data_IF_165107548310
#
_entry.id   IF_165107548310
#
_cell.length_a   1.000
_cell.length_b   1.000
_cell.length_c   1.000
_cell.angle_alpha   90.00
_cell.angle_beta   90.00
_cell.angle_gamma   90.00
#
_symmetry.space_group_name_H-M   'P 1'
#
loop_
_entity.id
_entity.type
_entity.pdbx_description
1 polymer ?
#
# COMPACT_ATOMS: atom_id res chain seq x y z
N UNK A 1 -47.02 16.49 -12.86
CA UNK A 1 -46.31 16.05 -11.83
C UNK A 1 -44.77 16.23 -12.14
N UNK A 2 -44.35 17.53 -12.17
CA UNK A 2 -42.77 17.17 -12.38
C UNK A 2 -41.81 17.25 -11.11
N UNK A 3 -41.28 15.58 -11.89
CA UNK A 3 -40.16 15.19 -11.00
C UNK A 3 -39.02 16.34 -11.35
N UNK A 4 -38.70 16.76 -10.09
CA UNK A 4 -37.58 17.60 -9.67
C UNK A 4 -36.22 17.01 -10.01
N UNK A 5 -35.47 17.15 -11.20
CA UNK A 5 -34.33 16.86 -10.73
C UNK A 5 -33.38 17.18 -9.91
N UNK A 6 -33.20 16.23 -8.94
CA UNK A 6 -31.98 16.71 -8.24
C UNK A 6 -30.97 17.26 -8.39
N UNK A 7 -30.21 17.85 -8.09
CA UNK A 7 -29.23 18.60 -8.88
C UNK A 7 -27.97 17.45 -8.09
N UNK A 8 -27.25 17.32 -9.83
CA UNK A 8 -26.28 16.41 -9.55
C UNK A 8 -24.77 17.26 -8.49
N UNK A 9 -24.65 16.44 -7.61
CA UNK A 9 -23.45 16.75 -6.70
C UNK A 9 -22.55 17.29 -7.12
N UNK A 10 -21.82 18.48 -7.32
CA UNK A 10 -20.85 19.23 -8.17
C UNK A 10 -20.09 18.18 -7.84
N UNK A 11 -19.25 18.02 -9.10
CA UNK A 11 -17.52 17.01 -9.50
C UNK A 11 -16.65 18.25 -8.96
N UNK A 12 -15.58 17.79 -8.11
CA UNK A 12 -14.89 18.56 -8.16
C UNK A 12 -14.70 20.19 -8.51
N UNK A 13 -14.81 20.86 -8.19
CA UNK A 13 -14.26 22.50 -8.80
C UNK A 13 -13.21 22.38 -8.39
N UNK A 14 -11.93 21.73 -8.66
CA UNK A 14 -10.98 22.20 -8.99
C UNK A 14 -10.63 23.40 -10.03
N UNK A 15 -9.75 24.64 -9.15
CA UNK A 15 -9.75 25.89 -10.21
C UNK A 15 -8.90 25.09 -11.36
N UNK A 16 -9.17 26.01 -12.64
CA UNK A 16 -7.97 25.28 -13.68
C UNK A 16 -6.67 25.88 -13.19
N UNK A 17 -6.45 26.09 -12.76
CA UNK A 17 -4.88 26.72 -12.27
C UNK A 17 -4.20 25.43 -11.75
N UNK A 18 -5.15 25.16 -10.32
CA UNK A 18 -4.99 24.14 -9.48
C UNK A 18 -4.62 22.57 -10.68
N UNK A 19 -5.67 22.15 -11.77
CA UNK A 19 -5.50 21.23 -12.50
C UNK A 19 -4.44 21.14 -13.20
N UNK A 20 -4.34 21.88 -14.13
CA UNK A 20 -2.83 22.20 -14.89
C UNK A 20 -1.57 22.28 -13.75
N UNK A 21 -1.67 22.81 -12.34
CA UNK A 21 -0.44 22.30 -11.76
C UNK A 21 -0.07 21.27 -11.20
N UNK A 22 -1.58 20.21 -10.69
CA UNK A 22 -1.49 18.57 -10.87
C UNK A 22 -1.27 18.23 -12.03
N UNK A 23 -1.33 18.09 -13.24
CA UNK A 23 -0.96 17.63 -14.60
C UNK A 23 0.33 17.69 -14.54
N UNK A 24 0.90 18.92 -15.08
CA UNK A 24 2.33 19.51 -14.99
C UNK A 24 3.23 18.86 -13.37
N UNK A 25 2.63 18.80 -12.28
CA UNK A 25 3.30 17.77 -11.46
C UNK A 25 3.27 16.01 -11.68
N UNK A 26 2.24 15.31 -12.33
CA UNK A 26 2.27 14.58 -12.72
C UNK A 26 3.44 14.30 -13.68
N UNK A 27 3.29 14.83 -14.64
CA UNK A 27 4.48 14.78 -15.40
C UNK A 27 6.20 14.97 -15.06
N UNK A 28 6.29 15.67 -14.76
CA UNK A 28 7.54 15.46 -13.82
C UNK A 28 7.58 14.43 -13.62
N UNK A 29 6.83 14.15 -11.97
CA UNK A 29 6.76 13.00 -11.24
C UNK A 29 7.18 11.91 -12.17
N UNK A 30 6.23 11.33 -12.98
CA UNK A 30 6.63 10.22 -14.01
C UNK A 30 7.96 9.95 -15.02
N UNK A 31 7.88 11.09 -15.15
CA UNK A 31 9.25 11.56 -16.27
C UNK A 31 10.88 11.17 -15.35
N UNK A 32 10.95 11.04 -14.23
CA UNK A 32 11.90 11.08 -12.89
C UNK A 32 11.27 9.32 -12.61
N UNK A 33 10.48 9.46 -12.22
CA UNK A 33 9.89 7.97 -11.50
C UNK A 33 10.24 6.44 -12.67
N UNK A 34 9.81 6.45 -13.77
CA UNK A 34 10.07 5.95 -14.88
C UNK A 34 11.29 5.70 -14.63
N UNK A 35 12.64 6.35 -15.62
CA UNK A 35 13.60 5.98 -15.67
C UNK A 35 14.40 5.62 -14.50
N UNK A 36 14.43 6.18 -13.24
CA UNK A 36 14.84 5.81 -11.76
C UNK A 36 14.87 4.63 -11.54
N UNK A 37 13.43 4.18 -11.88
CA UNK A 37 12.59 2.66 -11.21
C UNK A 37 13.54 1.87 -12.03
N UNK A 38 13.40 1.96 -13.59
CA UNK A 38 13.98 0.65 -14.78
C UNK A 38 15.46 0.98 -14.23
N UNK A 39 16.12 1.46 -14.45
CA UNK A 39 17.27 1.68 -13.24
C UNK A 39 17.68 0.41 -12.52
N UNK A 40 16.90 0.88 -11.06
CA UNK A 40 16.91 0.06 -9.91
C UNK A 40 16.54 -1.22 -10.67
N UNK A 41 15.97 -1.51 -11.35
CA UNK A 41 14.75 -2.78 -11.80
C UNK A 41 16.03 -3.37 -12.59
N UNK A 42 16.86 -3.02 -13.36
CA UNK A 42 17.89 -3.37 -14.14
C UNK A 42 19.02 -3.76 -13.34
N UNK A 43 19.40 -2.73 -12.38
CA UNK A 43 20.63 -3.15 -11.85
C UNK A 43 20.06 -4.52 -10.68
N UNK A 44 18.98 -4.51 -10.42
CA UNK A 44 18.12 -5.89 -8.98
C UNK A 44 18.44 -6.85 -10.00
N UNK A 45 17.96 -7.02 -11.48
CA UNK A 45 18.20 -8.02 -12.07
C UNK A 45 19.43 -8.68 -12.65
N UNK A 46 20.31 -7.70 -12.94
CA UNK A 46 22.03 -8.25 -13.02
C UNK A 46 22.84 -8.84 -12.46
N UNK A 47 22.50 -8.00 -11.24
CA UNK A 47 23.61 -7.68 -9.90
C UNK A 47 23.31 -9.28 -9.25
N UNK A 48 24.84 -9.45 -9.23
CA UNK A 48 24.64 -10.97 -8.20
C UNK A 48 24.07 -10.90 -6.51
N UNK A 49 23.70 -9.57 -5.96
CA UNK A 49 23.08 -9.68 -4.90
C UNK A 49 22.19 -8.48 -5.03
N UNK A 50 21.09 -8.42 -6.23
CA UNK A 50 20.34 -7.74 -6.34
C UNK A 50 19.19 -7.30 -5.17
N UNK A 51 19.05 -8.12 -4.54
CA UNK A 51 17.80 -7.70 -3.77
C UNK A 51 18.60 -6.55 -2.67
N UNK A 52 19.30 -6.09 -2.73
CA UNK A 52 20.10 -4.71 -1.76
C UNK A 52 19.73 -3.90 -2.45
N UNK A 53 19.25 -3.72 -3.90
CA UNK A 53 18.62 -2.59 -4.41
C UNK A 53 17.31 -1.80 -3.78
N UNK A 54 16.54 -3.12 -3.43
CA UNK A 54 15.12 -2.99 -3.37
C UNK A 54 14.98 -1.76 -2.45
N UNK A 55 15.76 -1.68 -1.40
CA UNK A 55 15.68 -0.18 -0.23
C UNK A 55 15.74 0.96 -1.18
N UNK A 56 16.89 0.83 -2.33
CA UNK A 56 17.07 2.57 -3.59
C UNK A 56 15.67 2.39 -4.04
N UNK A 57 15.28 1.15 -4.61
CA UNK A 57 13.45 1.16 -5.52
C UNK A 57 12.80 2.00 -4.60
N UNK A 58 12.67 1.39 -3.52
CA UNK A 58 11.83 1.93 -2.61
C UNK A 58 11.19 3.02 -2.24
N UNK A 59 12.67 3.89 -2.29
CA UNK A 59 12.77 4.90 -2.65
C UNK A 59 12.61 6.30 -3.64
N UNK A 60 12.53 5.78 -4.76
CA UNK A 60 12.34 6.16 -6.01
C UNK A 60 10.86 7.15 -6.35
N UNK A 61 10.10 6.66 -5.58
CA UNK A 61 8.56 7.46 -5.75
C UNK A 61 8.87 8.86 -5.06
N UNK A 62 9.47 8.60 -3.49
CA UNK A 62 9.84 9.96 -2.81
C UNK A 62 10.63 10.54 -3.57
N UNK A 63 11.91 10.06 -4.23
CA UNK A 63 12.82 10.90 -5.13
C UNK A 63 12.23 11.99 -6.06
N UNK A 64 11.42 11.41 -6.62
CA UNK A 64 10.84 11.64 -7.80
C UNK A 64 9.56 12.55 -7.50
N UNK A 65 9.01 12.71 -6.32
CA UNK A 65 7.81 13.33 -5.99
C UNK A 65 8.76 15.12 -4.96
N UNK A 66 9.95 14.70 -4.36
CA UNK A 66 10.71 15.44 -3.92
C UNK A 66 11.24 16.55 -5.41
N UNK A 67 12.02 15.76 -6.29
CA UNK A 67 12.18 16.58 -6.96
C UNK A 67 10.84 17.00 -7.90
N UNK A 68 10.08 16.82 -8.29
CA UNK A 68 9.00 17.28 -8.40
C UNK A 68 8.76 18.96 -8.09
N UNK A 69 8.46 18.30 -6.65
CA UNK A 69 8.15 19.64 -5.92
C UNK A 69 8.95 20.74 -5.66
N UNK A 70 10.65 20.37 -5.75
CA UNK A 70 11.86 21.70 -6.25
C UNK A 70 11.43 22.35 -7.29
N UNK A 71 11.87 21.33 -8.24
CA UNK A 71 11.79 22.15 -9.91
C UNK A 71 10.26 22.41 -10.01
N UNK A 72 9.09 22.48 -9.38
CA UNK A 72 7.78 23.05 -9.64
C UNK A 72 7.62 24.56 -8.38
N UNK A 73 8.88 24.31 -7.98
CA UNK A 73 8.59 25.22 -6.03
C UNK A 73 7.08 24.95 -5.81
N UNK A 74 6.28 23.46 -5.63
CA UNK A 74 5.42 23.25 -4.89
C UNK A 74 6.02 23.12 -3.25
N UNK A 75 5.11 23.55 -2.28
CA UNK A 75 5.76 23.21 -1.17
C UNK A 75 5.00 21.61 -0.32
N UNK A 76 5.59 21.39 0.74
CA UNK A 76 5.48 19.81 1.33
C UNK A 76 4.16 19.57 2.62
N UNK A 77 3.26 20.74 2.82
CA UNK A 77 2.59 20.85 3.48
C UNK A 77 1.16 19.98 3.40
N UNK A 78 0.81 19.09 1.98
CA UNK A 78 0.35 18.44 1.67
C UNK A 78 0.50 16.64 1.90
N UNK A 79 2.01 16.69 2.20
CA UNK A 79 2.23 15.42 2.58
C UNK A 79 1.71 14.87 4.31
N UNK A 80 1.74 16.56 4.99
CA UNK A 80 1.28 16.06 6.61
C UNK A 80 1.69 14.78 7.29
N UNK A 81 3.37 15.40 7.92
CA UNK A 81 3.93 14.64 8.80
C UNK A 81 3.39 14.49 10.59
N UNK A 82 1.87 15.06 10.29
CA UNK A 82 1.39 15.20 11.98
C UNK A 82 0.33 13.97 12.31
N UNK A 83 0.80 13.30 13.37
CA UNK A 83 -0.25 12.04 13.55
C UNK A 83 -2.06 12.18 13.09
N UNK A 84 -2.31 13.63 13.05
CA UNK A 84 -4.04 13.20 13.13
C UNK A 84 -4.96 13.32 14.09
N UNK A 85 -4.13 13.57 15.56
CA UNK A 85 -4.68 13.70 16.79
C UNK A 85 -5.42 11.91 16.82
N UNK A 86 -6.72 12.26 18.03
CA UNK A 86 -7.80 10.95 17.98
C UNK A 86 -7.92 9.73 16.72
N UNK A 87 -8.22 10.61 15.40
CA UNK A 87 -8.87 9.95 14.43
C UNK A 87 -7.22 9.35 13.83
N UNK A 88 -5.72 10.56 13.92
CA UNK A 88 -4.78 8.99 13.10
C UNK A 88 -4.39 8.20 14.14
N UNK A 89 -4.52 8.01 15.47
CA UNK A 89 -4.24 7.17 16.60
C UNK A 89 -5.14 6.07 15.65
N UNK A 90 -6.23 6.23 15.88
CA UNK A 90 -7.09 5.11 15.25
C UNK A 90 -7.07 4.66 14.20
N UNK A 91 -6.32 5.11 13.39
CA UNK A 91 -5.88 4.90 11.83
C UNK A 91 -5.04 4.19 11.62
N UNK A 92 -4.17 4.19 13.04
CA UNK A 92 -2.61 3.74 12.86
C UNK A 92 -2.35 2.33 13.35
N UNK A 93 -3.79 2.28 14.56
CA UNK A 93 -4.06 1.02 15.57
C UNK A 93 -4.51 0.14 14.41
N UNK A 94 -5.81 0.40 13.08
CA UNK A 94 -6.22 -0.08 11.86
C UNK A 94 -4.89 -0.23 11.21
N UNK A 95 -3.74 0.38 10.66
CA UNK A 95 -2.91 -0.10 9.86
C UNK A 95 -1.96 -1.03 10.32
N UNK A 96 -1.79 -0.84 11.76
CA UNK A 96 -0.82 -2.03 12.61
C UNK A 96 -1.69 -3.60 12.71
N UNK A 97 -2.86 -3.22 12.68
CA UNK A 97 -3.49 -4.68 13.09
C UNK A 97 -4.05 -5.64 11.71
N UNK A 98 -4.59 -4.68 10.69
CA UNK A 98 -5.37 -4.97 9.22
C UNK A 98 -4.77 -6.11 8.60
N UNK A 99 -3.47 -6.06 8.55
CA UNK A 99 -2.58 -6.73 7.81
C UNK A 99 -2.83 -8.45 8.23
N UNK A 100 -2.61 -8.51 9.76
CA UNK A 100 -2.78 -9.46 10.60
C UNK A 100 -4.11 -9.98 10.68
N UNK A 101 -5.46 -9.67 10.84
CA UNK A 101 -6.64 -9.78 10.19
C UNK A 101 -6.84 -10.49 9.07
N UNK A 102 -6.82 -9.91 8.02
CA UNK A 102 -6.31 -10.61 6.68
C UNK A 102 -5.27 -11.60 6.67
N UNK A 103 -4.46 -11.76 7.07
CA UNK A 103 -3.65 -13.26 6.98
C UNK A 103 -4.40 -14.07 8.20
N UNK A 104 -4.85 -13.51 9.07
CA UNK A 104 -5.86 -14.77 10.06
C UNK A 104 -7.18 -15.25 8.53
N UNK A 105 -7.85 -14.45 8.08
CA UNK A 105 -8.96 -14.83 7.46
C UNK A 105 -8.22 -15.86 6.48
N UNK A 106 -7.10 -14.88 5.37
CA UNK A 106 -6.60 -15.45 4.17
C UNK A 106 -6.14 -16.95 4.04
N UNK A 107 -5.11 -17.09 5.21
CA UNK A 107 -4.02 -18.19 5.52
C UNK A 107 -4.73 -18.90 6.61
N UNK A 108 -5.27 -19.03 7.29
CA UNK A 108 -6.11 -19.50 8.87
C UNK A 108 -7.16 -20.34 7.36
N UNK A 109 -7.82 -19.55 6.43
CA UNK A 109 -8.83 -20.30 5.65
C UNK A 109 -7.59 -21.75 4.73
N UNK A 110 -6.73 -21.26 3.98
CA UNK A 110 -6.03 -21.85 3.38
C UNK A 110 -5.56 -22.80 4.26
N UNK A 111 -5.42 -22.79 5.44
CA UNK A 111 -4.51 -24.26 6.48
C UNK A 111 -5.73 -24.98 6.79
N UNK A 112 -6.90 -24.44 7.38
CA UNK A 112 -8.23 -25.42 7.41
C UNK A 112 -9.05 -26.24 6.79
N UNK A 113 -8.58 -25.48 4.78
CA UNK A 113 -9.26 -26.20 3.93
C UNK A 113 -8.17 -26.98 3.54
N UNK A 114 -7.07 -27.41 3.71
CA UNK A 114 -5.91 -27.84 3.36
C UNK A 114 -5.14 -27.48 1.96
N UNK A 115 -5.59 -26.52 1.46
CA UNK A 115 -5.17 -26.23 -0.02
C UNK A 115 -3.71 -25.16 0.74
N UNK A 116 -3.42 -25.26 1.72
CA UNK A 116 -1.90 -25.09 1.67
C UNK A 116 -1.54 -25.39 2.98
N UNK A 117 -0.36 -26.13 3.53
CA UNK A 117 0.14 -26.88 4.41
C UNK A 117 0.72 -25.50 5.20
N UNK A 118 0.52 -26.04 6.24
CA UNK A 118 1.20 -25.27 7.50
C UNK A 118 2.15 -25.48 8.13
N UNK A 119 3.80 -24.91 8.01
CA UNK A 119 4.78 -24.82 8.24
C UNK A 119 5.48 -23.65 9.63
N UNK A 120 6.32 -23.87 10.61
CA UNK A 120 6.87 -22.85 11.06
C UNK A 120 7.46 -21.82 10.08
N UNK A 121 7.24 -20.38 10.52
CA UNK A 121 7.86 -19.74 10.00
C UNK A 121 9.30 -20.06 10.54
N UNK A 122 10.43 -19.51 9.53
CA UNK A 122 11.91 -18.77 10.00
C UNK A 122 12.08 -17.79 10.48
N UNK A 123 12.32 -17.71 12.51
CA UNK A 123 12.46 -16.71 12.92
C UNK A 123 13.50 -15.39 12.44
N UNK A 124 14.16 -16.09 11.39
CA UNK A 124 15.66 -15.06 10.77
C UNK A 124 16.75 -14.92 12.05
N UNK A 125 16.89 -13.37 12.42
CA UNK A 125 18.05 -13.64 13.14
C UNK A 125 17.65 -13.72 14.81
N UNK A 126 16.41 -14.09 15.28
CA UNK A 126 15.81 -14.01 16.59
C UNK A 126 16.19 -15.55 16.24
N UNK A 127 15.68 -16.65 15.35
CA UNK A 127 16.50 -17.91 16.14
C UNK A 127 17.53 -17.92 16.64
N UNK A 128 18.79 -16.85 16.69
CA UNK A 128 20.02 -16.97 17.31
C UNK A 128 20.17 -16.57 18.85
N UNK A 129 18.64 -16.22 19.52
CA UNK A 129 18.59 -15.21 20.09
C UNK A 129 17.60 -16.08 21.28
N UNK A 130 16.86 -16.59 20.36
CA UNK A 130 15.89 -17.29 21.51
C UNK A 130 15.75 -18.73 21.27
N UNK A 131 15.46 -19.53 22.39
CA UNK A 131 16.16 -20.95 22.55
C UNK A 131 14.76 -21.94 22.16
N UNK A 132 14.87 -21.84 20.73
CA UNK A 132 13.61 -22.41 20.26
C UNK A 132 13.84 -24.05 19.89
N UNK A 133 14.64 -24.63 20.72
CA UNK A 133 14.36 -26.21 20.41
C UNK A 133 13.23 -26.23 21.48
N UNK A 134 12.56 -27.83 20.62
CA UNK A 134 11.64 -28.41 20.90
C UNK A 134 10.28 -27.28 21.42
N UNK A 135 10.33 -26.24 20.79
CA UNK A 135 8.93 -24.75 20.35
C UNK A 135 8.25 -25.50 19.71
N UNK A 136 6.25 -25.42 19.58
CA UNK A 136 5.98 -26.51 18.53
C UNK A 136 5.80 -24.82 17.56
N UNK A 137 5.12 -25.62 16.32
CA UNK A 137 5.19 -24.80 15.32
C UNK A 137 4.49 -23.37 15.59
N UNK A 138 3.35 -23.77 15.84
CA UNK A 138 2.32 -22.72 16.34
C UNK A 138 2.48 -21.32 17.41
N UNK A 139 3.46 -22.26 18.45
CA UNK A 139 4.03 -21.25 19.35
C UNK A 139 5.29 -20.13 18.72
N UNK A 140 5.78 -20.99 17.34
CA UNK A 140 7.23 -20.22 16.88
C UNK A 140 6.54 -19.27 15.92
N UNK A 141 4.76 -19.75 15.07
CA UNK A 141 4.28 -18.88 14.39
C UNK A 141 4.04 -17.33 15.13
N UNK A 142 3.66 -17.45 16.60
CA UNK A 142 3.20 -16.25 17.20
C UNK A 142 4.11 -15.32 17.95
N UNK A 143 5.18 -15.97 17.97
CA UNK A 143 6.50 -15.16 18.30
C UNK A 143 6.87 -14.60 16.70
N UNK A 144 6.89 -14.84 15.64
CA UNK A 144 7.40 -14.27 14.68
C UNK A 144 5.93 -13.23 14.50
N UNK A 145 4.85 -13.58 14.56
CA UNK A 145 3.74 -12.30 14.31
C UNK A 145 3.85 -11.04 15.05
N UNK A 146 4.30 -11.49 16.74
CA UNK A 146 4.34 -10.38 17.44
C UNK A 146 5.69 -10.11 16.93
N UNK A 147 6.68 -10.32 16.90
CA UNK A 147 8.26 -9.82 16.42
C UNK A 147 7.72 -8.65 14.77
N UNK A 148 7.38 -9.41 13.92
CA UNK A 148 7.00 -8.74 12.57
C UNK A 148 6.16 -7.53 12.68
N UNK A 149 4.91 -7.91 13.21
CA UNK A 149 4.04 -6.79 13.98
C UNK A 149 4.82 -5.70 14.73
N UNK A 150 5.95 -5.67 15.33
CA UNK A 150 6.27 -4.84 15.98
C UNK A 150 8.06 -4.22 15.73
N UNK A 151 8.81 -4.99 16.12
CA UNK A 151 10.40 -4.82 15.73
C UNK A 151 10.17 -4.38 13.85
N UNK A 152 9.74 -6.07 13.41
CA UNK A 152 10.08 -5.88 11.76
C UNK A 152 9.25 -4.67 11.05
N UNK A 153 7.73 -4.38 11.51
CA UNK A 153 7.37 -3.26 11.39
C UNK A 153 7.79 -1.97 11.32
N UNK A 154 8.97 -1.33 12.71
CA UNK A 154 9.30 -0.49 12.60
C UNK A 154 10.77 -0.25 11.84
N UNK A 155 11.62 -1.74 11.69
CA UNK A 155 12.62 -1.87 10.71
C UNK A 155 11.43 -1.40 9.23
N UNK A 156 10.77 -1.71 8.72
CA UNK A 156 10.50 -1.73 7.14
C UNK A 156 9.71 0.03 7.10
N UNK A 157 9.38 0.65 8.34
CA UNK A 157 9.19 1.76 7.90
C UNK A 157 9.83 3.30 7.08
N UNK A 158 10.91 2.89 7.41
CA UNK A 158 12.18 3.99 6.50
C UNK A 158 11.65 3.87 5.08
N UNK A 159 11.56 2.17 4.59
CA UNK A 159 11.66 2.02 3.39
C UNK A 159 10.51 2.35 3.05
N UNK A 160 9.09 2.00 3.76
CA UNK A 160 7.89 2.15 2.83
C UNK A 160 7.85 3.40 2.82
N UNK A 161 8.11 4.57 3.62
CA UNK A 161 8.27 5.87 3.97
C UNK A 161 8.91 6.50 2.12
N UNK A 162 9.27 6.01 1.77
CA UNK A 162 10.22 6.39 0.42
C UNK A 162 8.80 6.27 -0.39
N UNK A 163 8.17 5.00 -0.49
CA UNK A 163 7.00 4.36 -1.39
C UNK A 163 5.62 5.74 -1.30
N UNK A 164 5.53 5.65 -0.21
CA UNK A 164 4.31 6.32 0.43
C UNK A 164 4.53 7.98 0.28
N UNK A 165 5.80 8.55 0.30
CA UNK A 165 5.63 10.07 -0.16
C UNK A 165 5.31 10.16 -1.42
N UNK A 166 6.13 9.33 -2.37
CA UNK A 166 5.51 9.40 -3.56
C UNK A 166 4.05 8.76 -3.91
N UNK A 167 3.70 7.61 -3.60
CA UNK A 167 2.54 7.18 -3.90
C UNK A 167 0.93 8.26 -3.48
N UNK A 168 1.30 8.09 -2.67
CA UNK A 168 0.36 8.55 -0.80
C UNK A 168 0.48 10.36 -1.09
N UNK A 169 1.89 10.62 -0.39
CA UNK A 169 1.78 12.04 -0.57
C UNK A 169 1.99 12.90 -1.58
N UNK A 170 2.51 12.03 -2.97
CA UNK A 170 2.44 13.07 -4.24
C UNK A 170 1.47 12.58 -5.05
N UNK A 171 1.15 11.57 -5.84
CA UNK A 171 0.49 10.95 -6.89
C UNK A 171 -0.93 10.90 -6.50
N UNK A 172 -1.19 10.34 -5.70
CA UNK A 172 -3.00 10.30 -5.34
C UNK A 172 -3.10 11.70 -5.29
N UNK A 173 -2.95 12.36 -4.48
CA UNK A 173 -3.52 13.93 -4.24
C UNK A 173 -3.56 14.60 -5.93
N UNK A 174 -2.64 14.25 -6.55
CA UNK A 174 -2.22 15.83 -8.07
C UNK A 174 -3.21 14.56 -8.86
N UNK A 175 -3.80 13.14 -8.54
CA UNK A 175 -4.59 12.58 -9.89
C UNK A 175 -5.89 12.81 -9.22
N UNK A 176 -6.52 12.90 -8.27
CA UNK A 176 -7.44 13.54 -7.65
C UNK A 176 -7.96 15.12 -7.91
N UNK A 177 -7.18 15.79 -8.28
CA UNK A 177 -6.43 17.07 -8.22
C UNK A 177 -6.49 17.59 -10.31
N UNK A 178 -6.48 16.66 -11.03
CA UNK A 178 -6.74 16.78 -12.33
C UNK A 178 -7.76 16.32 -12.43
N UNK A 179 -8.72 16.12 -11.57
CA UNK A 179 -10.22 15.84 -12.37
C UNK A 179 -10.55 14.68 -12.61
N UNK A 180 -9.81 13.72 -13.04
CA UNK A 180 -9.76 12.36 -14.11
C UNK A 180 -10.87 11.40 -12.86
N UNK A 181 -11.27 10.85 -13.86
CA UNK A 181 -12.49 9.77 -13.18
C UNK A 181 -11.75 9.02 -12.31
N UNK A 182 -12.65 8.40 -11.31
CA UNK A 182 -11.73 7.46 -10.41
C UNK A 182 -10.40 7.22 -10.31
N UNK A 183 -9.76 8.39 -9.27
CA UNK A 183 -8.57 8.61 -9.35
C UNK A 183 -8.01 7.98 -8.52
N UNK A 184 -8.32 6.91 -7.37
CA UNK A 184 -8.10 6.04 -6.48
C UNK A 184 -7.90 4.85 -7.17
N UNK A 185 -8.47 4.30 -8.38
CA UNK A 185 -8.41 3.00 -9.22
C UNK A 185 -7.34 3.20 -9.81
N UNK A 186 -7.18 4.43 -10.21
CA UNK A 186 -5.92 4.79 -11.14
C UNK A 186 -4.49 4.87 -10.48
N UNK A 187 -4.57 5.60 -9.17
CA UNK A 187 -3.52 5.20 -8.07
C UNK A 187 -3.25 3.55 -8.19
N UNK A 188 -4.26 2.74 -7.63
CA UNK A 188 -3.72 1.61 -7.30
C UNK A 188 -3.28 0.61 -8.45
N UNK A 189 -4.03 1.06 -9.58
CA UNK A 189 -3.33 0.17 -10.79
C UNK A 189 -2.08 0.85 -11.07
N UNK A 190 -1.67 2.17 -10.81
CA UNK A 190 -0.15 2.87 -11.69
C UNK A 190 0.94 1.99 -10.63
N UNK A 191 0.40 1.81 -9.50
CA UNK A 191 1.10 1.07 -7.89
C UNK A 191 1.63 -0.10 -8.42
N UNK A 192 0.07 -0.45 -8.89
CA UNK A 192 0.62 -2.29 -9.21
C UNK A 192 1.68 -2.54 -10.73
N UNK A 193 1.38 -2.01 -11.63
CA UNK A 193 1.72 -1.62 -12.92
C UNK A 193 3.69 -1.52 -12.53
N UNK A 194 4.33 -0.74 -11.38
CA UNK A 194 5.58 -0.25 -11.13
C UNK A 194 6.17 -1.35 -10.25
N UNK A 195 5.20 -2.51 -9.81
CA UNK A 195 5.91 -3.56 -9.26
C UNK A 195 6.26 -4.50 -10.85
N UNK A 196 5.57 -4.83 -11.84
CA UNK A 196 5.46 -5.77 -13.28
C UNK A 196 6.89 -6.17 -13.03
N UNK A 197 7.99 -5.49 -13.50
CA UNK A 197 8.56 -5.71 -13.92
C UNK A 197 9.71 -6.48 -12.55
N UNK A 198 9.47 -6.47 -11.43
CA UNK A 198 10.17 -7.42 -10.66
C UNK A 198 9.13 -8.25 -10.52
N UNK A 199 8.12 -8.86 -10.64
CA UNK A 199 7.69 -9.81 -10.68
C UNK A 199 7.61 -11.17 -11.99
N UNK A 200 7.93 -10.09 -12.88
CA UNK A 200 8.68 -10.36 -14.21
C UNK A 200 9.91 -11.67 -14.05
N UNK A 201 10.62 -10.87 -13.43
CA UNK A 201 11.99 -11.46 -13.62
C UNK A 201 12.35 -12.29 -12.48
N UNK A 202 10.90 -13.06 -11.53
CA UNK A 202 10.96 -13.37 -10.15
C UNK A 202 11.18 -12.98 -8.90
N UNK A 203 12.43 -11.33 -9.07
CA UNK A 203 12.58 -11.03 -7.69
C UNK A 203 11.68 -10.67 -6.73
N UNK A 204 10.33 -10.41 -7.06
CA UNK A 204 9.50 -10.05 -5.99
C UNK A 204 8.42 -11.08 -5.45
N UNK A 205 8.01 -11.93 -6.76
CA UNK A 205 6.65 -12.87 -6.69
C UNK A 205 7.68 -14.18 -7.45
N UNK A 206 8.47 -15.15 -6.55
CA UNK A 206 8.63 -16.41 -7.17
C UNK A 206 7.19 -17.37 -6.88
N UNK A 207 6.39 -17.86 -8.64
CA UNK A 207 5.51 -18.55 -9.00
C UNK A 207 5.51 -19.40 -9.95
N UNK A 208 5.28 -20.88 -9.85
CA UNK A 208 5.00 -21.43 -11.41
C UNK A 208 4.10 -20.78 -12.30
N UNK A 209 3.07 -19.92 -11.28
CA UNK A 209 1.99 -19.62 -12.16
C UNK A 209 1.69 -18.13 -12.96
N UNK A 210 2.95 -17.60 -13.69
CA UNK A 210 3.17 -16.56 -13.65
C UNK A 210 2.50 -14.82 -14.51
N UNK A 211 1.38 -15.72 -15.17
CA UNK A 211 0.25 -14.76 -16.08
C UNK A 211 -1.00 -14.80 -14.35
N UNK A 212 -1.54 -15.64 -13.73
CA UNK A 212 -2.44 -15.84 -12.70
C UNK A 212 -1.81 -14.90 -12.29
N UNK A 213 -0.18 -15.50 -11.21
CA UNK A 213 0.18 -14.20 -10.19
C UNK A 213 0.02 -12.90 -10.50
N UNK A 214 0.47 -12.29 -12.25
CA UNK A 214 0.43 -10.87 -12.26
C UNK A 214 -1.31 -10.54 -12.35
N UNK A 215 -2.11 -11.02 -12.65
CA UNK A 215 -3.38 -10.94 -12.49
C UNK A 215 -3.69 -10.99 -11.29
N UNK A 216 -3.74 -11.78 -10.31
CA UNK A 216 -4.43 -11.68 -9.22
C UNK A 216 -3.36 -10.74 -8.42
N UNK A 217 -1.93 -10.33 -8.59
CA UNK A 217 -1.53 -8.87 -8.00
C UNK A 217 -1.98 -7.65 -8.08
N UNK A 218 -2.25 -7.42 -9.79
CA UNK A 218 -2.75 -6.45 -10.09
C UNK A 218 -3.93 -6.25 -9.20
N UNK A 219 -5.11 -7.42 -9.48
CA UNK A 219 -6.35 -6.79 -8.15
C UNK A 219 -6.14 -6.55 -6.97
N UNK A 220 -5.22 -7.16 -6.28
CA UNK A 220 -5.01 -7.04 -5.01
C UNK A 220 -4.53 -6.32 -4.89
N UNK A 221 -3.39 -5.70 -5.22
CA UNK A 221 -2.58 -4.11 -4.85
C UNK A 221 -3.15 -2.70 -5.34
N UNK A 222 -4.70 -2.91 -6.62
CA UNK A 222 -5.43 -1.93 -6.64
C UNK A 222 -6.62 -2.07 -5.86
N UNK A 223 -6.82 -3.32 -5.07
CA UNK A 223 -7.91 -3.30 -3.94
C UNK A 223 -7.69 -2.84 -2.74
N UNK A 224 -5.94 -2.81 -2.95
CA UNK A 224 -5.31 -2.02 -1.47
C UNK A 224 -5.15 -1.17 -1.46
N UNK A 225 -5.23 -0.31 -3.07
CA UNK A 225 -5.10 1.25 -2.89
C UNK A 225 -6.29 1.97 -2.02
N UNK A 226 -7.46 1.07 -2.56
CA UNK A 226 -8.56 1.84 -1.76
C UNK A 226 -8.99 2.02 -0.28
N UNK A 227 -7.72 0.88 0.33
CA UNK A 227 -7.51 0.98 1.99
C UNK A 227 -6.42 2.30 2.27
N UNK A 228 -5.29 2.08 1.99
CA UNK A 228 -4.28 3.09 1.55
C UNK A 228 -5.03 4.87 0.96
N UNK A 229 -5.78 4.47 0.33
CA UNK A 229 -6.69 6.50 -0.04
C UNK A 229 -7.31 6.41 1.16
N UNK A 230 -8.16 5.48 1.81
CA UNK A 230 -9.00 5.75 2.17
C UNK A 230 -8.22 6.64 4.11
N UNK A 231 -7.44 5.39 4.39
CA UNK A 231 -6.26 6.00 5.71
C UNK A 231 -5.81 7.84 4.96
N UNK A 232 -5.12 7.52 4.30
CA UNK A 232 -5.02 9.10 3.65
C UNK A 232 -5.66 9.84 3.91
N UNK A 233 -6.40 10.23 3.10
CA UNK A 233 -7.50 10.86 2.85
C UNK A 233 -8.63 11.54 4.24
N UNK A 234 -8.88 10.33 4.79
CA UNK A 234 -9.63 10.50 5.86
C UNK A 234 -8.72 11.18 7.26
N UNK A 235 -7.48 10.81 7.07
CA UNK A 235 -6.89 11.37 8.20
C UNK A 235 -6.19 12.75 7.83
N UNK A 236 -5.50 12.83 6.64
CA UNK A 236 -4.61 13.91 6.08
C UNK A 236 -3.37 13.31 6.57
N UNK A 237 -3.06 12.81 7.09
CA UNK A 237 -1.83 12.32 7.48
C UNK A 237 -1.07 10.83 6.35
N UNK A 238 0.45 10.93 6.23
CA UNK A 238 1.16 9.89 5.91
C UNK A 238 1.10 8.66 6.82
N UNK A 239 1.24 8.72 7.94
CA UNK A 239 1.72 7.65 9.11
C UNK A 239 1.10 6.44 8.73
N UNK A 240 -0.41 6.85 8.92
CA UNK A 240 -1.08 5.36 8.79
C UNK A 240 -0.99 4.39 7.58
N UNK A 241 -0.63 4.97 6.10
CA UNK A 241 -0.21 4.52 5.30
C UNK A 241 1.51 4.11 5.28
N UNK A 242 2.05 4.82 5.93
CA UNK A 242 3.73 4.22 5.88
C UNK A 242 3.46 2.60 6.92
N UNK A 243 2.87 3.05 7.84
CA UNK A 243 2.71 2.16 9.37
C UNK A 243 1.56 0.83 8.70
N UNK A 244 1.22 0.82 8.03
CA UNK A 244 0.24 0.00 7.30
C UNK A 244 1.10 -0.97 6.49
N UNK A 245 1.54 -0.32 5.18
CA UNK A 245 2.78 -0.83 4.44
C UNK A 245 3.84 -1.31 4.92
N UNK A 246 4.42 -1.19 5.99
CA UNK A 246 5.58 -1.75 6.78
C UNK A 246 4.68 -2.99 7.66
N UNK A 247 3.69 -2.70 8.28
CA UNK A 247 2.94 -3.71 8.70
C UNK A 247 2.77 -5.28 7.89
N UNK A 248 2.46 -4.30 6.76
CA UNK A 248 1.91 -5.82 5.07
C UNK A 248 3.03 -6.22 5.13
N UNK A 249 4.39 -5.72 4.62
CA UNK A 249 5.41 -6.04 4.17
C UNK A 249 6.12 -7.26 4.94
N UNK A 250 5.58 -6.72 6.45
CA UNK A 250 6.91 -7.78 7.70
C UNK A 250 5.68 -8.64 8.10
N UNK A 251 3.94 -8.45 8.87
CA UNK A 251 3.51 -9.81 8.55
C UNK A 251 3.34 -10.31 8.12
N UNK A 252 3.12 -10.02 5.98
CA UNK A 252 2.30 -10.97 5.40
C UNK A 252 3.37 -11.94 4.84
N UNK A 253 4.62 -11.24 4.40
CA UNK A 253 5.50 -11.28 3.32
C UNK A 253 6.68 -12.41 4.38
N UNK A 254 6.94 -11.81 5.83
CA UNK A 254 7.92 -12.52 6.99
C UNK A 254 7.42 -13.60 7.61
N UNK A 255 5.94 -13.08 7.83
CA UNK A 255 5.56 -14.28 8.87
C UNK A 255 4.70 -14.91 8.14
N UNK A 256 3.26 -14.79 7.67
CA UNK A 256 2.04 -15.40 6.95
C UNK A 256 2.86 -16.25 5.28
N UNK A 257 4.06 -15.48 4.55
CA UNK A 257 4.05 -16.07 3.17
C UNK A 257 4.91 -17.32 3.48
N UNK A 258 5.38 -17.04 4.74
CA UNK A 258 6.90 -18.03 5.04
C UNK A 258 5.86 -19.13 5.84
N UNK A 259 5.30 -19.37 6.90
CA UNK A 259 4.19 -20.41 7.33
C UNK A 259 3.14 -21.16 6.25
N UNK A 260 3.70 -21.21 5.44
CA UNK A 260 3.24 -22.22 3.78
C UNK A 260 4.58 -22.65 3.03
N UNK A 261 3.99 -23.86 2.46
CA UNK A 261 4.97 -24.61 1.90
C UNK A 261 4.22 -25.18 0.55
N UNK A 262 4.84 -25.61 -0.55
CA UNK A 262 4.26 -26.38 -1.62
C UNK A 262 3.94 -25.27 -2.27
N UNK A 263 4.80 -25.73 -3.74
CA UNK A 263 4.28 -24.39 -5.06
C UNK A 263 3.13 -24.48 -5.75
N UNK A 264 2.02 -25.22 -5.15
CA UNK A 264 0.32 -24.58 -5.65
C UNK A 264 -0.20 -23.50 -4.45
N UNK A 265 0.63 -23.38 -3.22
CA UNK A 265 -0.18 -22.25 -2.56
C UNK A 265 0.76 -21.19 -2.89
N UNK A 266 0.86 -20.63 -3.57
CA UNK A 266 1.19 -19.22 -4.05
C UNK A 266 0.11 -18.80 -5.10
N UNK A 267 -0.35 -20.23 -5.68
CA UNK A 267 -1.89 -19.65 -6.43
C UNK A 267 -3.17 -19.20 -5.08
N UNK A 268 -2.98 -20.01 -3.65
CA UNK A 268 -3.93 -19.30 -3.22
C UNK A 268 -3.83 -18.21 -1.89
N UNK A 269 -2.62 -18.33 -1.71
CA UNK A 269 -2.29 -17.58 -0.81
C UNK A 269 -1.43 -16.17 -1.10
N UNK A 270 -0.86 -15.16 -0.10
CA UNK A 270 0.42 -14.39 -0.51
C UNK A 270 -0.61 -13.56 -1.30
N UNK A 271 0.32 -12.39 -1.80
CA UNK A 271 0.16 -11.22 -2.27
C UNK A 271 -0.52 -10.82 -3.63
N UNK A 272 -0.40 -12.28 -4.52
CA UNK A 272 -0.97 -12.99 -5.87
C UNK A 272 -1.78 -13.98 -5.55
N UNK A 273 -1.97 -14.14 -4.19
CA UNK A 273 -3.30 -15.39 -4.18
C UNK A 273 -4.74 -15.05 -4.61
N UNK A 274 -5.04 -16.05 -4.58
CA UNK A 274 -6.83 -15.89 -4.51
C UNK A 274 -7.12 -15.25 -3.23
N UNK A 275 -7.57 -16.00 -2.21
CA UNK A 275 -8.00 -15.90 -0.59
C UNK A 275 -7.49 -14.19 -0.68
N UNK A 276 -6.22 -13.77 -0.32
CA UNK A 276 -6.02 -12.83 -0.03
C UNK A 276 -6.67 -11.70 -1.04
N UNK A 277 -6.60 -11.60 -2.48
CA UNK A 277 -7.52 -11.51 -3.54
C UNK A 277 -9.02 -11.16 -3.31
N UNK A 278 -9.20 -12.17 -3.42
CA UNK A 278 -10.64 -11.98 -2.58
C UNK A 278 -11.21 -10.85 -1.42
N UNK A 279 -10.51 -11.27 0.01
CA UNK A 279 -10.64 -10.55 1.20
C UNK A 279 -10.36 -8.82 1.00
N UNK A 280 -9.07 -8.82 0.02
CA UNK A 280 -9.39 -7.30 -0.55
C UNK A 280 -10.00 -6.64 -1.31
N UNK A 281 -10.15 -7.19 -2.03
CA UNK A 281 -11.73 -6.49 -2.82
C UNK A 281 -13.21 -6.81 -2.63
N UNK A 282 -13.54 -7.83 -1.16
CA UNK A 282 -14.25 -7.56 -0.71
C UNK A 282 -14.39 -6.11 0.03
N UNK A 283 -12.88 -5.98 0.93
CA UNK A 283 -12.68 -5.07 1.54
C UNK A 283 -12.75 -3.29 1.07
N UNK A 284 -12.39 -3.45 -0.55
CA UNK A 284 -12.26 -2.24 -1.10
C UNK A 284 -13.77 -2.07 -1.23
N UNK A 285 -14.82 -3.23 -2.07
CA UNK A 285 -16.06 -3.31 -2.13
C UNK A 285 -16.45 -2.22 -1.15
N UNK A 286 -16.75 -2.70 0.08
CA UNK A 286 -17.25 -2.40 1.43
C UNK A 286 -16.89 -0.60 1.48
N UNK A 287 -15.65 -0.49 1.34
CA UNK A 287 -14.60 0.76 1.43
C UNK A 287 -15.52 2.10 0.02
N UNK A 288 -15.69 1.55 -0.94
CA UNK A 288 -15.66 2.05 -1.95
C UNK A 288 -17.61 2.95 -1.99
N UNK A 289 -18.49 2.22 -1.15
CA UNK A 289 -19.68 2.07 -0.64
C UNK A 289 -19.95 3.32 0.46
N UNK A 290 -19.07 3.68 0.86
CA UNK A 290 -18.95 4.78 1.63
C UNK A 290 -19.00 6.34 1.11
N UNK A 291 -19.35 7.39 2.45
CA UNK A 291 -18.66 8.53 1.82
C UNK A 291 -17.15 8.26 2.35
N UNK A 292 -16.46 9.42 1.77
CA UNK A 292 -15.20 9.78 1.49
C UNK A 292 -15.12 11.54 1.61
N UNK A 293 -14.06 11.60 2.78
CA UNK A 293 -14.06 12.80 2.70
C UNK A 293 -12.15 12.99 2.82
N UNK A 294 -11.82 14.18 2.51
CA UNK A 294 -10.41 14.23 2.31
C UNK A 294 -9.99 15.59 3.12
N UNK A 295 -9.32 15.65 3.60
CA UNK A 295 -8.32 16.30 4.71
C UNK A 295 -7.17 16.45 3.81
N UNK A 296 -7.03 17.90 2.94
CA UNK A 296 -5.88 18.22 2.57
C UNK A 296 -4.48 18.66 3.53
N UNK A 297 -5.05 19.56 4.02
CA UNK A 297 -4.29 19.63 5.27
C UNK A 297 -4.71 19.67 6.65
N UNK A 298 -3.62 19.24 7.86
CA UNK A 298 -4.37 19.22 9.39
C UNK A 298 -3.89 20.09 9.71
N UNK A 299 -5.22 21.01 10.44
CA UNK A 299 -5.09 22.32 11.15
C UNK A 299 -3.77 22.02 11.94
N UNK A 300 -3.46 23.68 11.70
CA UNK A 300 -2.75 23.68 13.16
C UNK A 300 -3.51 23.88 14.83
N UNK A 301 -3.17 23.88 15.98
CA UNK A 301 -3.42 23.21 17.48
C UNK A 301 -4.45 24.19 17.34
N UNK A 302 -5.81 24.07 17.44
CA UNK A 302 -7.00 24.85 17.65
C UNK A 302 -7.70 25.15 16.66
N UNK A 303 -7.66 25.23 15.34
CA UNK A 303 -7.89 25.48 14.25
C UNK A 303 -8.96 24.37 13.97
N UNK A 304 -10.29 24.39 13.22
CA UNK A 304 -11.18 23.66 12.79
C UNK A 304 -10.66 22.22 11.54
N UNK A 305 -10.99 21.66 11.84
CA UNK A 305 -10.54 20.54 10.07
C UNK A 305 -11.52 20.50 8.95
N UNK A 306 -11.11 21.24 8.15
CA UNK A 306 -11.60 22.04 6.99
C UNK A 306 -11.98 20.10 6.25
N UNK A 307 -12.60 19.63 6.05
CA UNK A 307 -13.21 18.43 5.12
C UNK A 307 -13.68 18.68 3.82
N UNK A 308 -13.25 18.19 2.97
CA UNK A 308 -13.44 18.34 1.58
C UNK A 308 -14.58 17.07 1.34
N UNK A 309 -15.86 17.08 1.15
CA UNK A 309 -16.67 15.31 0.32
C UNK A 309 -16.07 15.30 -1.05
N UNK A 310 -15.70 14.55 -0.88
CA UNK A 310 -15.25 13.27 -2.43
C UNK A 310 -16.65 13.06 -3.17
N UNK A 311 -16.61 12.80 -4.62
CA UNK A 311 -17.53 12.50 -5.48
C UNK A 311 -17.84 11.16 -4.92
N UNK A 312 -18.83 9.70 -5.36
CA UNK A 312 -18.67 8.68 -5.46
C UNK A 312 -17.57 7.86 -5.99
N UNK A 313 -17.18 7.30 -4.87
CA UNK A 313 -15.73 6.21 -5.22
C UNK A 313 -15.95 4.79 -5.30
N UNK A 314 -16.99 4.86 -6.80
CA UNK A 314 -17.54 3.59 -7.46
C UNK A 314 -15.79 3.04 -7.94
N UNK A 315 -15.95 1.67 -7.49
CA UNK A 315 -14.68 0.54 -8.51
C UNK A 315 -15.34 0.64 -9.95
#
# INVERSE_FOLDING_TARGET
MNAALTPSVPMFVTSPEREKQARRGLLVYFALLIPLSVICDVLASTTRNGLWIAPALMWMPALSSIIARLALREGVADVSFRLGGRRGLKALLVALLLPTGIGLLAYGTGWITALTPFTAPPLGIFRQLLPVHGVSPALLFLVSLLLTMTYGTLYSAPFTLGEELGWRGYMLTRLIDTGLPKPILLSGLIWGMWHVPLIVTGLYIQSPFLVASLVLFMINVTAFGYVFARLRLATGSIWPCVLLHASWNTVIQATFDRSVTGAMSTLWIGEAGILVCVVMVVIALVLSRGHWTMIRQLPKQGEPVHEEVLPPVLI
#
